data_IF_487736634539
#
_entry.id   IF_487736634539
#
_cell.length_a   1.000
_cell.length_b   1.000
_cell.length_c   1.000
_cell.angle_alpha   90.00
_cell.angle_beta   90.00
_cell.angle_gamma   90.00
#
_symmetry.space_group_name_H-M   'P 1'
#
loop_
_entity.id
_entity.type
_entity.pdbx_description
1 polymer ?
#
# COMPACT_ATOMS: atom_id res chain seq x y z
N UNK A 1 -5.65 -4.19 16.81
CA UNK A 1 -6.48 -4.62 15.79
C UNK A 1 -4.98 -3.88 14.86
N UNK A 2 -4.20 -4.32 14.22
CA UNK A 2 -2.84 -3.66 13.68
C UNK A 2 -3.75 -2.67 11.97
N UNK A 3 -3.19 -1.90 12.40
CA UNK A 3 -3.44 -0.87 11.75
C UNK A 3 -3.57 -0.69 9.74
N UNK A 4 -2.86 -1.59 9.36
CA UNK A 4 -3.22 -2.66 7.85
C UNK A 4 -4.37 -3.04 7.88
N UNK A 5 -4.15 -4.33 9.58
CA UNK A 5 -5.51 -4.85 9.46
C UNK A 5 -7.04 -4.46 9.30
N UNK A 6 -6.90 -3.05 9.52
CA UNK A 6 -8.17 -1.79 9.82
C UNK A 6 -8.62 -1.57 8.16
N UNK A 7 -8.07 -2.24 6.93
CA UNK A 7 -8.04 -2.32 5.86
C UNK A 7 -9.22 -2.98 5.30
N UNK A 8 -9.09 -4.45 5.81
CA UNK A 8 -10.38 -5.76 5.78
C UNK A 8 -11.63 -5.06 6.37
N UNK A 9 -11.43 -4.19 7.41
CA UNK A 9 -12.88 -3.92 7.86
C UNK A 9 -13.38 -2.76 7.25
N UNK A 10 -12.38 -1.74 6.49
CA UNK A 10 -13.08 -0.82 5.84
C UNK A 10 -14.04 -1.97 4.27
N UNK A 11 -13.28 -3.09 3.82
CA UNK A 11 -13.74 -3.98 2.69
C UNK A 11 -14.57 -4.57 2.97
N UNK A 12 -15.18 -4.61 4.28
CA UNK A 12 -16.08 -5.51 3.98
C UNK A 12 -17.50 -4.92 5.09
N UNK A 13 -17.30 -3.16 4.85
CA UNK A 13 -17.94 -2.72 5.64
C UNK A 13 -19.39 -2.74 4.69
N UNK A 14 -19.05 -2.33 3.64
CA UNK A 14 -20.29 -2.09 2.68
C UNK A 14 -20.30 -3.33 1.30
N UNK A 15 -21.12 -3.86 0.71
CA UNK A 15 -21.56 -4.63 -0.10
C UNK A 15 -21.18 -3.94 -1.40
N UNK A 16 -19.68 -4.36 -1.91
CA UNK A 16 -18.94 -4.56 -3.38
C UNK A 16 -19.83 -3.65 -4.66
N UNK A 17 -19.72 -3.20 -5.91
CA UNK A 17 -20.50 -3.74 -7.24
C UNK A 17 -19.56 -5.08 -7.53
N UNK A 18 -20.32 -6.27 -8.36
CA UNK A 18 -19.91 -7.60 -8.31
C UNK A 18 -18.70 -7.63 -8.98
N UNK A 19 -18.54 -6.24 -9.81
CA UNK A 19 -17.37 -6.58 -10.48
C UNK A 19 -16.13 -6.57 -9.57
N UNK A 20 -16.03 -5.65 -8.71
CA UNK A 20 -15.52 -5.25 -8.07
C UNK A 20 -14.79 -6.12 -7.06
N UNK A 21 -16.06 -6.89 -6.61
CA UNK A 21 -15.67 -8.61 -5.49
C UNK A 21 -14.34 -9.44 -5.68
N UNK A 22 -14.17 -9.43 -6.84
CA UNK A 22 -12.69 -10.13 -6.71
C UNK A 22 -11.40 -9.66 -5.92
N UNK A 23 -11.54 -9.02 -6.68
CA UNK A 23 -10.07 -7.13 -6.05
C UNK A 23 -10.36 -7.51 -4.43
N UNK A 24 -11.50 -7.28 -3.70
CA UNK A 24 -11.50 -7.17 -2.69
C UNK A 24 -10.75 -8.61 -1.90
N UNK A 25 -10.96 -9.96 -2.31
CA UNK A 25 -10.56 -11.09 -1.62
C UNK A 25 -9.41 -10.80 -2.01
N UNK A 26 -8.69 -10.61 -3.37
CA UNK A 26 -6.90 -10.09 -3.39
C UNK A 26 -6.43 -8.96 -2.34
N UNK A 27 -7.42 -8.13 -2.08
CA UNK A 27 -6.72 -7.46 -0.81
C UNK A 27 -6.51 -8.15 0.25
N UNK A 28 -7.92 -9.10 0.52
CA UNK A 28 -7.66 -9.60 1.87
C UNK A 28 -6.42 -10.17 1.72
N UNK A 29 -6.41 -11.08 1.15
CA UNK A 29 -5.38 -11.59 0.94
C UNK A 29 -3.19 -11.21 1.14
N UNK A 30 -3.70 -9.75 0.50
CA UNK A 30 -2.27 -9.18 0.34
C UNK A 30 -2.48 -8.39 1.86
N UNK A 31 -3.49 -7.98 2.66
CA UNK A 31 -3.23 -7.81 3.88
C UNK A 31 -3.02 -8.74 4.77
N UNK A 32 -3.19 -9.76 4.54
CA UNK A 32 -3.21 -10.77 5.54
C UNK A 32 -1.09 -11.54 5.34
N UNK A 33 -1.08 -11.04 3.95
CA UNK A 33 0.65 -11.27 3.58
C UNK A 33 1.35 -10.07 4.64
N UNK A 34 0.58 -9.11 4.06
CA UNK A 34 1.38 -7.84 5.07
C UNK A 34 1.24 -8.08 6.16
N UNK A 35 0.58 -8.30 6.72
CA UNK A 35 0.36 -8.05 8.46
C UNK A 35 1.68 -9.17 8.86
N UNK A 36 1.25 -10.32 8.40
CA UNK A 36 2.97 -11.40 8.62
C UNK A 36 4.78 -11.12 8.31
N UNK A 37 4.60 -10.24 7.33
CA UNK A 37 5.75 -9.36 6.66
C UNK A 37 5.78 -8.36 8.04
N UNK A 38 4.93 -7.91 8.08
CA UNK A 38 5.21 -6.83 9.46
C UNK A 38 5.64 -7.21 10.36
N UNK A 39 4.99 -8.17 11.40
CA UNK A 39 5.67 -9.31 12.00
C UNK A 39 7.10 -9.50 12.21
N UNK A 40 7.73 -10.08 11.08
CA UNK A 40 8.76 -10.84 10.82
C UNK A 40 9.95 -9.67 10.82
N UNK A 41 9.82 -8.42 10.14
CA UNK A 41 9.88 -7.27 9.86
C UNK A 41 10.48 -6.64 11.65
N UNK A 42 9.49 -6.72 12.60
CA UNK A 42 9.48 -5.82 13.75
C UNK A 42 10.50 -6.94 14.52
N UNK A 43 10.32 -8.52 14.70
CA UNK A 43 11.02 -9.57 14.81
C UNK A 43 12.30 -9.12 15.05
N UNK A 44 12.92 -8.95 13.40
CA UNK A 44 14.52 -9.45 12.77
C UNK A 44 14.76 -7.65 13.72
N UNK A 45 14.10 -6.80 14.34
CA UNK A 45 14.42 -5.60 14.82
C UNK A 45 14.88 -5.42 16.02
N UNK A 46 14.53 -6.32 16.86
CA UNK A 46 14.91 -7.10 18.34
C UNK A 46 15.73 -7.71 18.71
N UNK A 47 16.39 -8.55 17.59
CA UNK A 47 17.47 -9.43 17.66
C UNK A 47 18.71 -9.20 17.79
N UNK A 48 18.93 -7.56 17.20
CA UNK A 48 20.45 -7.43 16.79
C UNK A 48 21.17 -6.57 17.80
N UNK A 49 20.47 -6.67 19.39
CA UNK A 49 21.08 -5.82 20.24
C UNK A 49 22.52 -7.06 21.05
N UNK A 50 22.90 -7.83 20.12
CA UNK A 50 24.64 -8.96 21.15
C UNK A 50 25.10 -9.39 19.64
N UNK A 51 26.24 -8.30 19.72
CA UNK A 51 27.78 -8.61 19.20
C UNK A 51 28.62 -7.76 19.78
N UNK A 52 28.99 -8.61 20.44
CA UNK A 52 30.54 -8.10 21.22
C UNK A 52 31.57 -7.80 20.30
N UNK A 53 31.95 -6.34 20.62
CA UNK A 53 33.22 -5.97 19.92
C UNK A 53 34.21 -6.28 19.81
N UNK A 54 34.89 -6.68 18.75
CA UNK A 54 36.17 -7.33 18.46
C UNK A 54 36.95 -6.31 17.46
N UNK A 55 38.13 -6.04 17.27
CA UNK A 55 38.49 -4.59 16.75
C UNK A 55 40.49 -5.32 16.71
N UNK A 56 41.18 -5.14 15.79
CA UNK A 56 41.28 -4.60 14.55
C UNK A 56 41.92 -6.19 13.61
N UNK A 57 42.20 -6.09 12.14
CA UNK A 57 43.58 -5.66 11.30
C UNK A 57 43.28 -5.48 10.18
N UNK A 58 43.80 -4.83 9.28
CA UNK A 58 44.45 -4.34 7.60
C UNK A 58 43.85 -5.46 6.51
N UNK A 59 43.93 -3.97 5.12
CA UNK A 59 44.31 -4.35 4.07
C UNK A 59 43.33 -4.56 3.20
N UNK A 60 43.11 -4.00 2.31
CA UNK A 60 42.68 -4.09 1.01
C UNK A 60 41.06 -5.35 0.29
N UNK A 61 40.95 -4.51 -0.88
CA UNK A 61 39.67 -5.04 -1.98
C UNK A 61 38.24 -4.84 -1.05
N UNK A 62 37.58 -3.35 -1.71
CA UNK A 62 36.41 -3.25 -2.30
C UNK A 62 35.99 -4.13 -2.87
N UNK A 63 35.26 -5.47 -2.53
CA UNK A 63 34.79 -6.13 -3.22
C UNK A 63 33.38 -6.04 -2.97
N UNK A 64 31.98 -5.22 -3.35
CA UNK A 64 31.07 -4.94 -3.30
C UNK A 64 30.38 -6.23 -3.05
N UNK A 65 29.86 -6.65 -1.74
CA UNK A 65 29.08 -8.17 -1.55
C UNK A 65 28.04 -7.24 -1.21
N UNK A 66 26.83 -7.73 -1.88
CA UNK A 66 25.53 -6.91 -1.19
C UNK A 66 25.09 -8.04 -0.33
N UNK A 67 25.67 -8.23 0.67
CA UNK A 67 25.27 -8.81 2.04
C UNK A 67 23.89 -8.04 2.80
N UNK A 68 22.80 -8.35 1.85
CA UNK A 68 21.47 -7.58 2.60
C UNK A 68 21.36 -8.48 3.86
N UNK A 69 21.39 -7.55 4.64
CA UNK A 69 21.25 -8.24 6.13
C UNK A 69 19.39 -8.83 5.72
N UNK A 70 19.11 -9.90 6.97
CA UNK A 70 18.05 -10.74 7.24
C UNK A 70 17.02 -9.56 7.40
N UNK A 71 17.04 -8.43 8.32
CA UNK A 71 16.02 -7.62 8.45
C UNK A 71 15.83 -6.33 7.08
N UNK A 72 17.04 -5.82 6.29
CA UNK A 72 16.31 -5.79 4.89
C UNK A 72 15.80 -6.26 3.95
N UNK A 73 16.17 -7.74 3.81
CA UNK A 73 15.23 -8.38 3.25
C UNK A 73 14.32 -8.71 3.73
N UNK A 74 13.50 -8.51 4.95
CA UNK A 74 12.34 -8.62 5.60
C UNK A 74 11.40 -7.34 5.27
N UNK A 75 12.21 -6.09 4.84
CA UNK A 75 11.68 -4.65 4.66
C UNK A 75 11.48 -5.07 3.15
N UNK A 76 11.80 -5.31 2.66
CA UNK A 76 11.84 -5.30 1.17
C UNK A 76 10.66 -6.66 0.61
N UNK A 77 10.74 -7.26 1.53
CA UNK A 77 9.53 -8.01 1.05
C UNK A 77 8.26 -7.49 1.41
N UNK A 78 8.16 -6.74 3.05
CA UNK A 78 6.88 -5.68 3.01
C UNK A 78 6.67 -4.75 2.41
N UNK A 79 7.57 -3.86 1.78
CA UNK A 79 7.23 -3.19 0.60
C UNK A 79 6.91 -3.49 -0.53
N UNK A 80 7.40 -4.68 -1.18
CA UNK A 80 6.88 -5.28 -2.18
C UNK A 80 5.24 -5.18 -2.09
N UNK A 81 4.69 -5.62 -0.68
CA UNK A 81 3.38 -6.05 -0.67
C UNK A 81 2.46 -4.81 -0.64
N UNK A 82 2.72 -4.03 0.36
CA UNK A 82 2.24 -2.61 0.60
C UNK A 82 2.54 -2.06 -1.23
N UNK A 83 3.46 -2.03 -2.11
CA UNK A 83 2.82 -1.54 -3.03
C UNK A 83 2.05 -2.40 -4.12
N UNK A 84 2.42 -3.90 -4.00
CA UNK A 84 0.81 -4.60 -4.54
C UNK A 84 -0.75 -4.05 -3.86
N UNK A 85 -0.61 -3.77 -2.70
CA UNK A 85 -1.42 -3.51 -1.95
C UNK A 85 -1.81 -1.96 -2.80
N UNK A 86 -1.20 -0.62 -3.13
CA UNK A 86 -1.25 0.14 -3.51
C UNK A 86 -2.42 0.20 -5.46
N UNK A 87 -1.31 -0.84 -5.85
CA UNK A 87 -1.97 -1.02 -7.15
C UNK A 87 -3.20 -1.13 -7.20
N UNK A 88 -2.93 -2.32 -6.65
CA UNK A 88 -4.78 -3.07 -6.11
C UNK A 88 -5.85 -2.16 -6.15
N UNK A 89 -5.27 -0.78 -5.25
CA UNK A 89 -6.62 0.52 -4.86
C UNK A 89 -6.63 1.54 -5.91
N UNK A 90 -5.68 1.37 -7.16
CA UNK A 90 -5.41 2.41 -7.66
C UNK A 90 -6.27 1.09 -9.04
N UNK A 91 -6.38 0.16 -9.62
CA UNK A 91 -6.80 -0.58 -10.10
C UNK A 91 -8.63 -0.73 -9.78
N UNK A 92 -8.76 -0.71 -8.42
CA UNK A 92 -10.02 -0.51 -8.19
C UNK A 92 -10.90 0.89 -8.27
N UNK A 93 -9.90 2.00 -7.78
CA UNK A 93 -10.35 2.82 -8.39
C UNK A 93 -10.75 3.63 -10.06
N UNK A 94 -10.30 2.53 -11.28
CA UNK A 94 -10.47 2.73 -12.20
C UNK A 94 -11.54 1.45 -12.99
N UNK A 95 -11.68 0.34 -12.15
CA UNK A 95 -12.40 -0.20 -12.05
C UNK A 95 -14.55 0.25 -11.86
N UNK A 96 -13.99 0.74 -10.84
CA UNK A 96 -15.29 1.60 -10.22
C UNK A 96 -15.43 2.53 -11.04
N UNK A 97 -14.34 3.59 -11.80
CA UNK A 97 -15.64 4.39 -13.09
C UNK A 97 -15.54 3.70 -14.51
N UNK A 98 -15.11 2.37 -14.56
CA UNK A 98 -15.29 1.93 -15.65
C UNK A 98 -16.91 1.19 -15.64
N UNK A 99 -17.29 0.85 -14.41
CA UNK A 99 -18.35 0.17 -14.13
C UNK A 99 -19.68 1.59 -13.63
N UNK A 100 -18.95 2.39 -13.35
CA UNK A 100 -19.75 3.46 -13.42
C UNK A 100 -20.17 4.01 -14.69
N UNK A 101 -19.33 4.08 -15.37
CA UNK A 101 -19.62 4.84 -17.01
C UNK A 101 -20.41 3.37 -17.58
N UNK A 102 -20.05 2.23 -17.27
CA UNK A 102 -20.85 1.31 -18.00
C UNK A 102 -22.81 1.09 -17.57
N UNK A 103 -23.18 1.85 -16.62
CA UNK A 103 -23.82 2.56 -16.21
C UNK A 103 -24.58 3.23 -16.71
N UNK A 104 -24.33 4.04 -17.72
CA UNK A 104 -24.80 5.12 -17.99
C UNK A 104 -25.40 5.24 -19.29
N UNK A 105 -26.25 3.81 -19.92
CA UNK A 105 -27.12 3.90 -20.75
C UNK A 105 -28.58 3.46 -19.67
N UNK A 106 -28.44 2.95 -18.97
CA UNK A 106 -28.91 2.21 -17.81
C UNK A 106 -29.69 3.15 -17.15
N UNK A 107 -29.17 4.31 -16.65
CA UNK A 107 -29.33 5.73 -15.98
C UNK A 107 -30.37 6.38 -16.26
N UNK A 108 -29.59 6.63 -18.07
CA UNK A 108 -30.40 7.45 -18.66
C UNK A 108 -31.75 7.26 -18.97
N UNK A 109 -31.73 5.72 -19.26
CA UNK A 109 -33.31 4.63 -19.80
C UNK A 109 -34.12 4.93 -18.11
N UNK A 110 -33.82 4.76 -16.79
CA UNK A 110 -34.74 4.96 -15.78
C UNK A 110 -34.64 6.55 -15.79
N UNK A 111 -33.80 7.36 -16.08
CA UNK A 111 -34.60 8.99 -15.86
C UNK A 111 -36.03 9.15 -16.45
N UNK A 112 -35.72 8.40 -17.96
CA UNK A 112 -36.69 8.81 -18.89
C UNK A 112 -38.07 7.98 -18.49
N UNK A 113 -37.98 6.59 -17.91
CA UNK A 113 -39.18 5.67 -17.11
C UNK A 113 -39.50 6.19 -15.62
N UNK A 114 -38.95 7.31 -14.96
CA UNK A 114 -39.69 7.86 -14.20
C UNK A 114 -39.06 6.96 -12.76
N UNK A 115 -38.22 6.13 -13.01
CA UNK A 115 -37.61 5.24 -12.21
C UNK A 115 -36.77 5.33 -10.68
N UNK A 116 -36.81 6.89 -10.65
CA UNK A 116 -36.06 7.54 -9.07
C UNK A 116 -36.04 6.88 -8.41
N UNK A 117 -35.99 5.71 -7.62
CA UNK A 117 -35.46 4.83 -6.81
C UNK A 117 -34.24 4.06 -7.24
N UNK A 118 -34.25 3.62 -8.46
CA UNK A 118 -33.10 3.05 -9.29
C UNK A 118 -32.01 3.70 -8.94
N UNK A 119 -32.29 4.88 -9.38
CA UNK A 119 -31.20 5.51 -10.04
C UNK A 119 -30.54 6.20 -8.25
N UNK A 120 -31.39 6.68 -6.94
CA UNK A 120 -31.14 6.78 -5.85
C UNK A 120 -29.65 5.57 -5.85
N UNK A 121 -30.73 4.19 -5.14
CA UNK A 121 -30.06 3.12 -5.07
C UNK A 121 -28.27 2.93 -6.06
N UNK A 122 -28.39 3.49 -7.16
CA UNK A 122 -27.30 3.06 -7.76
C UNK A 122 -26.22 4.15 -7.55
N UNK A 123 -27.07 5.31 -7.14
CA UNK A 123 -25.65 6.54 -6.88
C UNK A 123 -25.42 6.34 -5.28
N UNK A 124 -26.27 5.93 -4.56
CA UNK A 124 -25.34 5.66 -3.10
C UNK A 124 -24.74 4.26 -3.19
N UNK A 125 -24.42 3.48 -4.22
CA UNK A 125 -23.55 2.23 -4.37
C UNK A 125 -22.49 2.78 -4.78
N UNK A 126 -22.63 3.75 -5.88
CA UNK A 126 -21.27 4.48 -6.30
C UNK A 126 -20.84 4.80 -5.14
N UNK A 127 -21.04 6.38 -4.40
CA UNK A 127 -20.54 6.92 -3.84
C UNK A 127 -19.93 6.29 -2.61
N UNK A 128 -20.96 4.90 -1.78
CA UNK A 128 -20.30 4.31 -0.88
C UNK A 128 -19.09 3.72 -1.34
N UNK A 129 -18.85 3.07 -2.60
CA UNK A 129 -17.78 2.55 -3.40
C UNK A 129 -16.88 3.87 -3.50
N UNK A 130 -16.83 4.96 -4.00
CA UNK A 130 -15.46 5.73 -3.93
C UNK A 130 -15.12 6.18 -2.40
N UNK A 131 -16.20 6.12 -1.32
CA UNK A 131 -15.81 6.56 -0.14
C UNK A 131 -14.68 5.25 0.57
N UNK A 132 -15.54 4.12 0.65
CA UNK A 132 -14.63 2.98 0.56
C UNK A 132 -13.06 2.91 0.11
N UNK A 133 -12.52 3.38 -1.12
CA UNK A 133 -11.59 2.81 -1.62
C UNK A 133 -10.69 4.50 -1.10
N UNK A 134 -11.27 5.53 -0.78
CA UNK A 134 -10.60 6.28 -0.48
C UNK A 134 -10.51 6.40 0.97
N UNK A 135 -11.11 5.60 1.56
CA UNK A 135 -10.96 5.09 3.30
C UNK A 135 -9.44 4.59 3.07
N UNK A 136 -9.60 3.11 2.28
CA UNK A 136 -8.32 2.80 2.31
C UNK A 136 -7.23 3.12 1.31
N UNK A 137 -7.12 3.49 0.67
CA UNK A 137 -5.91 4.39 0.22
C UNK A 137 -5.28 5.44 1.72
N UNK A 138 -6.44 6.49 2.25
CA UNK A 138 -6.06 7.07 3.63
C UNK A 138 -5.48 6.25 4.24
N UNK A 139 -5.88 5.07 5.18
CA UNK A 139 -5.35 4.19 5.95
C UNK A 139 -3.91 3.58 5.71
N UNK A 140 -3.97 3.16 4.26
CA UNK A 140 -2.53 2.95 3.90
C UNK A 140 -1.47 3.81 3.76
N UNK A 141 -1.53 4.74 3.25
CA UNK A 141 -0.89 6.44 3.88
C UNK A 141 -0.60 6.71 5.04
N UNK A 142 -1.43 6.73 5.75
CA UNK A 142 -1.32 6.34 7.62
C UNK A 142 -0.35 5.70 7.74
N UNK A 143 -0.86 4.40 7.25
CA UNK A 143 0.38 3.42 8.02
C UNK A 143 1.82 3.30 7.44
N UNK A 144 2.03 4.08 6.07
CA UNK A 144 3.35 4.09 5.45
C UNK A 144 4.02 5.51 6.38
N UNK A 145 2.90 6.40 6.78
CA UNK A 145 3.89 7.64 7.17
C UNK A 145 4.51 6.80 8.84
N UNK A 146 3.10 6.83 9.77
CA UNK A 146 3.25 6.76 10.99
C UNK A 146 3.85 5.24 11.28
N UNK A 147 3.73 4.49 10.91
CA UNK A 147 4.56 2.73 10.84
C UNK A 147 5.79 2.43 10.31
N UNK A 148 5.89 2.95 9.05
CA UNK A 148 7.19 2.83 8.53
C UNK A 148 7.94 4.36 8.06
N UNK A 149 7.51 5.27 8.55
CA UNK A 149 8.84 6.32 9.03
C UNK A 149 8.66 6.93 7.55
N UNK A 150 7.56 6.95 6.46
CA UNK A 150 7.73 7.72 5.42
C UNK A 150 7.16 8.72 4.95
N UNK A 151 7.69 10.08 5.51
CA UNK A 151 7.08 11.28 5.29
C UNK A 151 6.49 11.31 3.81
N UNK A 152 6.26 11.29 3.13
CA UNK A 152 5.56 11.37 1.59
C UNK A 152 4.54 10.37 1.54
N UNK A 153 4.03 9.40 3.11
CA UNK A 153 3.38 8.36 2.76
C UNK A 153 3.50 7.20 2.08
N UNK A 154 2.29 6.88 1.13
CA UNK A 154 2.38 6.40 -0.16
C UNK A 154 3.35 6.28 -0.60
N UNK A 155 3.28 7.69 -1.23
CA UNK A 155 4.32 8.29 -2.34
C UNK A 155 5.93 7.74 -1.80
N UNK A 156 6.21 7.58 -0.77
CA UNK A 156 7.23 7.03 -0.22
C UNK A 156 7.27 5.73 -0.56
N UNK A 157 6.59 5.08 -1.01
CA UNK A 157 6.37 3.25 -1.45
C UNK A 157 7.62 3.30 -3.16
N UNK A 158 6.86 4.17 -3.45
CA UNK A 158 7.45 4.36 -4.95
C UNK A 158 9.11 5.18 -5.02
N UNK A 159 9.39 5.61 -3.99
CA UNK A 159 10.89 6.31 -3.93
C UNK A 159 11.29 5.39 -3.38
N UNK A 160 12.16 4.61 -4.44
CA UNK A 160 13.35 4.04 -4.22
C UNK A 160 14.39 5.22 -4.85
N UNK A 161 14.47 5.59 -3.36
CA UNK A 161 15.38 6.68 -3.03
C UNK A 161 16.86 6.08 -3.17
N UNK A 162 17.97 6.08 -4.39
CA UNK A 162 18.79 6.29 -4.89
C UNK A 162 19.18 7.58 -3.83
N UNK A 163 20.39 7.08 -2.67
CA UNK A 163 20.71 7.58 -1.69
C UNK A 163 21.50 8.58 -2.79
N UNK A 164 20.54 9.87 -1.69
CA UNK A 164 21.24 11.59 -3.12
C UNK A 164 22.76 11.49 -2.00
N UNK A 165 23.86 11.02 -2.79
CA UNK A 165 25.25 11.22 -2.42
C UNK A 165 25.33 13.21 -2.30
N UNK A 166 25.20 13.23 -0.98
CA UNK A 166 25.86 15.25 -0.50
C UNK A 166 27.07 14.68 -1.07
N UNK A 167 27.45 15.11 -2.44
CA UNK A 167 28.88 15.50 -2.90
C UNK A 167 29.44 16.67 -2.03
N UNK A 168 29.35 17.10 -1.27
CA UNK A 168 29.99 18.28 -0.61
C UNK A 168 31.86 18.38 -1.70
N UNK A 169 31.41 18.98 -2.74
CA UNK A 169 32.99 19.07 -3.21
C UNK A 169 33.29 20.58 -2.72
N UNK A 170 33.84 21.29 -1.66
CA UNK A 170 34.53 22.32 -1.82
C UNK A 170 36.05 22.09 -2.40
N UNK A 171 36.01 22.84 -3.49
CA UNK A 171 37.43 22.62 -4.38
C UNK A 171 38.07 24.16 -3.95
N UNK A 172 39.05 23.66 -3.16
CA UNK A 172 39.84 25.20 -2.95
C UNK A 172 40.81 25.33 -4.10
N UNK A 173 40.71 26.53 -4.65
CA UNK A 173 41.87 26.68 -5.43
C UNK A 173 42.18 28.53 -5.19
#
# INVERSE_FOLDING_TARGET
MCQLCVLNSIARGERWPKPLEPHISDLNLLVSTAHTELLTYQSCSTSSSITKENKPTTTSKITITTTTTPKEAARQKLLTTLRGIQTLLELLAEERESWWEGKAKERKFWRETYQGDKITRINVVNNKTGEMIDGLKARLGTFCRWSLGFEDGVEGLNESRVAKVEGDVKMEG
#
